data_IF_337095156070
#
_entry.id   IF_337095156070
#
_cell.length_a   1.000
_cell.length_b   1.000
_cell.length_c   1.000
_cell.angle_alpha   90.00
_cell.angle_beta   90.00
_cell.angle_gamma   90.00
#
_symmetry.space_group_name_H-M   'P 1'
#
loop_
_entity.id
_entity.type
_entity.pdbx_description
1 polymer ?
#
# COMPACT_ATOMS: atom_id res chain seq x y z
N UNK A 1 -22.45 -32.75 -41.98
CA UNK A 1 -22.98 -32.39 -40.83
C UNK A 1 -22.14 -32.83 -39.46
N UNK A 2 -21.06 -33.77 -40.37
CA UNK A 2 -19.94 -33.57 -39.09
C UNK A 2 -19.02 -32.89 -38.33
N UNK A 3 -18.26 -32.01 -39.60
CA UNK A 3 -17.81 -31.23 -38.90
C UNK A 3 -17.97 -29.88 -38.48
N UNK A 4 -19.09 -29.53 -38.29
CA UNK A 4 -19.57 -28.82 -37.46
C UNK A 4 -19.47 -28.90 -35.80
N UNK A 5 -19.53 -30.34 -35.65
CA UNK A 5 -19.99 -30.75 -34.11
C UNK A 5 -18.27 -30.91 -33.46
N UNK A 6 -17.19 -31.45 -34.30
CA UNK A 6 -15.90 -31.10 -34.24
C UNK A 6 -15.24 -29.86 -33.65
N UNK A 7 -15.87 -28.84 -34.46
CA UNK A 7 -15.42 -27.64 -33.76
C UNK A 7 -15.56 -27.18 -32.80
N UNK A 8 -16.96 -27.32 -32.48
CA UNK A 8 -17.75 -26.93 -31.16
C UNK A 8 -16.84 -27.49 -29.72
N UNK A 9 -16.20 -28.77 -29.99
CA UNK A 9 -16.08 -29.59 -28.68
C UNK A 9 -14.66 -28.85 -28.58
N UNK A 10 -14.19 -28.52 -29.73
CA UNK A 10 -12.59 -28.21 -30.02
C UNK A 10 -12.37 -26.53 -28.86
N UNK A 11 -13.43 -25.99 -29.07
CA UNK A 11 -13.55 -24.50 -28.74
C UNK A 11 -13.89 -24.88 -26.88
N UNK A 12 -14.95 -25.78 -26.73
CA UNK A 12 -15.00 -25.24 -25.23
C UNK A 12 -14.36 -26.53 -24.00
N UNK A 13 -13.52 -27.57 -25.35
CA UNK A 13 -12.07 -27.93 -24.37
C UNK A 13 -11.02 -26.86 -24.25
N UNK A 14 -11.07 -25.88 -25.16
CA UNK A 14 -10.20 -24.65 -25.02
C UNK A 14 -10.38 -23.62 -24.21
N UNK A 15 -11.61 -23.67 -23.75
CA UNK A 15 -12.07 -22.86 -22.61
C UNK A 15 -11.96 -23.38 -21.27
N UNK A 16 -12.46 -24.61 -20.54
CA UNK A 16 -11.88 -25.26 -19.78
C UNK A 16 -10.62 -25.29 -19.90
N UNK A 17 -9.80 -25.69 -20.78
CA UNK A 17 -8.34 -25.64 -20.13
C UNK A 17 -7.42 -24.41 -20.10
N UNK A 18 -8.26 -23.19 -20.36
CA UNK A 18 -8.08 -22.06 -20.03
C UNK A 18 -8.32 -21.41 -18.38
N UNK A 19 -9.73 -21.43 -18.34
CA UNK A 19 -9.97 -21.92 -16.55
C UNK A 19 -9.53 -22.12 -16.13
N UNK A 20 -9.02 -24.04 -15.96
CA UNK A 20 -8.58 -24.50 -15.00
C UNK A 20 -6.76 -23.74 -15.29
N UNK A 21 -6.49 -23.35 -16.06
CA UNK A 21 -5.06 -22.79 -15.75
C UNK A 21 -4.70 -21.32 -15.39
N UNK A 22 -5.83 -20.65 -15.50
CA UNK A 22 -5.78 -19.51 -14.93
C UNK A 22 -6.39 -19.78 -13.13
N UNK A 23 -7.00 -20.79 -12.83
CA UNK A 23 -7.32 -21.21 -11.77
C UNK A 23 -6.15 -21.38 -10.50
N UNK A 24 -5.40 -22.30 -12.02
CA UNK A 24 -3.72 -23.07 -10.92
C UNK A 24 -2.86 -21.83 -11.05
N UNK A 25 -2.86 -20.76 -11.78
CA UNK A 25 -2.04 -19.59 -11.59
C UNK A 25 -2.26 -18.71 -10.30
N UNK A 26 -3.74 -18.79 -9.79
CA UNK A 26 -3.89 -18.03 -8.93
C UNK A 26 -3.80 -18.60 -7.35
N UNK A 27 -4.03 -20.13 -7.57
CA UNK A 27 -3.22 -20.51 -6.71
C UNK A 27 -1.80 -20.59 -6.59
N UNK A 28 -0.63 -20.59 -7.33
CA UNK A 28 0.27 -20.73 -7.47
C UNK A 28 0.94 -19.23 -6.88
N UNK A 29 0.58 -17.81 -7.05
CA UNK A 29 0.39 -16.96 -6.38
C UNK A 29 0.13 -16.22 -5.18
N UNK A 30 -1.04 -17.60 -4.63
CA UNK A 30 -1.38 -17.98 -3.21
C UNK A 30 -0.22 -18.63 -2.79
N UNK A 31 0.35 -19.41 -3.16
CA UNK A 31 1.28 -20.13 -2.46
C UNK A 31 2.39 -19.95 -2.08
N UNK A 32 2.96 -18.62 -3.16
CA UNK A 32 4.02 -17.79 -2.96
C UNK A 32 3.08 -16.64 -1.94
N UNK A 33 2.18 -16.39 -1.82
CA UNK A 33 1.69 -15.47 -0.83
C UNK A 33 1.56 -15.96 0.33
N UNK A 34 1.26 -17.33 0.77
CA UNK A 34 0.85 -18.63 1.97
C UNK A 34 1.95 -18.49 2.73
N UNK A 35 3.65 -18.82 1.98
CA UNK A 35 4.78 -18.95 3.23
C UNK A 35 5.15 -17.67 3.53
N UNK A 36 4.56 -16.26 3.36
CA UNK A 36 4.42 -14.92 4.38
C UNK A 36 3.35 -15.00 5.57
N UNK A 37 2.81 -15.74 6.36
CA UNK A 37 1.17 -15.95 6.55
C UNK A 37 1.79 -15.94 8.26
N UNK A 38 2.53 -15.63 8.84
CA UNK A 38 2.65 -15.65 10.28
C UNK A 38 2.98 -14.14 10.33
N UNK A 39 3.06 -13.23 9.77
CA UNK A 39 3.35 -11.40 10.78
C UNK A 39 2.61 -11.29 11.01
N UNK A 40 2.56 -11.32 12.55
CA UNK A 40 1.26 -10.60 13.66
C UNK A 40 1.58 -9.35 13.26
N UNK A 41 -0.18 -8.65 13.16
CA UNK A 41 -0.31 -6.81 13.32
C UNK A 41 0.23 -6.49 14.43
N UNK A 42 0.99 -5.00 14.38
CA UNK A 42 1.03 -4.10 15.22
C UNK A 42 0.06 -4.50 16.87
N UNK A 43 0.03 -3.61 17.38
CA UNK A 43 -0.50 -3.62 18.78
C UNK A 43 -1.33 -2.42 17.93
N UNK A 44 -3.24 -2.78 18.59
CA UNK A 44 -4.23 -1.32 18.04
C UNK A 44 -4.59 -1.57 16.54
N UNK A 45 -4.23 -3.10 16.25
CA UNK A 45 -4.48 -3.43 14.49
C UNK A 45 -6.28 -3.70 14.79
N UNK A 46 -6.74 -2.70 13.88
CA UNK A 46 -8.02 -2.59 13.69
C UNK A 46 -9.20 -4.01 13.40
N UNK A 47 -9.83 -4.36 13.75
CA UNK A 47 -10.75 -5.96 13.46
C UNK A 47 -11.20 -5.75 12.01
N UNK A 48 -11.09 -6.88 11.49
CA UNK A 48 -11.26 -7.09 10.26
C UNK A 48 -11.12 -6.26 8.94
N UNK A 49 -9.40 -5.85 9.26
CA UNK A 49 -8.53 -5.62 8.51
C UNK A 49 -7.19 -6.46 8.28
N UNK A 50 -6.68 -6.43 6.91
CA UNK A 50 -5.87 -7.60 6.93
C UNK A 50 -4.43 -7.22 7.12
N UNK A 51 -3.73 -7.27 7.39
CA UNK A 51 -2.12 -6.60 7.62
C UNK A 51 -1.35 -6.98 6.91
N UNK A 52 -0.85 -6.57 5.67
CA UNK A 52 -0.21 -6.64 4.68
C UNK A 52 1.44 -6.89 5.21
N UNK A 53 2.14 -7.76 5.26
CA UNK A 53 3.64 -7.97 5.63
C UNK A 53 4.70 -7.82 4.77
N UNK A 54 3.83 -7.81 3.58
CA UNK A 54 4.93 -8.20 2.18
C UNK A 54 5.06 -7.59 1.27
N UNK A 55 3.44 -7.50 0.57
CA UNK A 55 3.62 -6.63 -0.55
C UNK A 55 2.56 -6.30 -0.67
N UNK A 56 1.90 -5.64 -1.41
CA UNK A 56 0.38 -5.26 -1.80
C UNK A 56 0.01 -5.96 -2.82
N UNK A 57 -1.54 -6.15 -2.10
CA UNK A 57 -2.77 -6.97 -3.22
C UNK A 57 -3.30 -6.83 -4.25
N UNK A 58 -3.14 -7.11 -5.72
CA UNK A 58 -4.16 -7.37 -6.84
C UNK A 58 -5.55 -6.74 -6.35
N UNK A 59 -5.90 -5.43 -6.73
CA UNK A 59 -7.55 -5.49 -7.52
C UNK A 59 -7.81 -6.48 -8.92
N UNK A 60 -8.94 -7.41 -8.66
CA UNK A 60 -9.10 -8.34 -9.95
C UNK A 60 -9.49 -7.36 -11.42
N UNK A 61 -9.03 -6.02 -11.48
CA UNK A 61 -9.12 -5.54 -12.68
C UNK A 61 -7.68 -4.83 -13.09
N UNK A 62 -6.71 -5.13 -12.02
CA UNK A 62 -5.41 -5.02 -12.24
C UNK A 62 -4.84 -5.61 -13.56
N UNK A 63 -3.93 -4.69 -14.64
CA UNK A 63 -3.32 -5.60 -15.49
C UNK A 63 -2.41 -6.48 -15.34
N UNK A 64 -1.96 -7.55 -15.68
CA UNK A 64 -0.74 -8.68 -15.06
C UNK A 64 0.62 -7.10 -15.24
N UNK A 65 0.78 -6.78 -16.22
CA UNK A 65 2.37 -6.27 -15.93
C UNK A 65 1.99 -5.16 -14.87
N UNK A 66 0.72 -4.20 -14.32
CA UNK A 66 0.85 -3.08 -13.08
C UNK A 66 0.97 -4.50 -11.88
N UNK A 67 0.41 -5.59 -11.85
CA UNK A 67 0.19 -6.17 -10.79
C UNK A 67 2.01 -7.06 -10.66
N UNK A 68 2.92 -7.20 -11.52
CA UNK A 68 4.10 -7.73 -11.39
C UNK A 68 5.35 -6.89 -10.87
N UNK A 69 4.82 -5.03 -11.37
CA UNK A 69 5.17 -3.91 -10.49
C UNK A 69 4.81 -3.98 -9.20
N UNK A 70 4.06 -3.81 -9.02
CA UNK A 70 3.66 -3.44 -8.06
C UNK A 70 3.00 -4.02 -6.78
N UNK A 71 3.23 -5.17 -6.92
CA UNK A 71 2.21 -6.19 -5.90
C UNK A 71 3.64 -7.46 -5.52
N UNK A 72 5.01 -7.23 -6.32
CA UNK A 72 6.22 -7.87 -5.90
C UNK A 72 6.81 -7.45 -4.78
N UNK A 73 7.03 -7.88 -3.97
CA UNK A 73 8.24 -7.37 -2.76
C UNK A 73 9.59 -7.23 -3.84
N UNK A 74 10.67 -6.87 -3.04
CA UNK A 74 11.35 -6.64 -3.87
C UNK A 74 12.72 -7.34 -2.99
N UNK A 75 13.72 -7.63 -3.26
CA UNK A 75 15.15 -9.06 -2.88
C UNK A 75 15.49 -8.28 -1.85
N UNK A 76 15.94 -9.50 -0.63
CA UNK A 76 16.20 -8.93 0.62
C UNK A 76 17.62 -8.15 0.53
N UNK A 77 18.55 -7.70 -0.17
CA UNK A 77 19.89 -7.07 -0.20
C UNK A 77 18.83 -5.39 -0.70
N UNK A 78 17.52 -5.00 -0.79
CA UNK A 78 17.24 -3.71 -1.12
C UNK A 78 16.60 -3.10 0.36
N UNK A 79 16.45 -1.92 0.55
CA UNK A 79 16.12 -0.77 1.78
C UNK A 79 15.03 -0.90 1.93
N UNK A 80 14.07 -1.35 0.85
CA UNK A 80 12.62 -1.55 0.47
C UNK A 80 12.12 -2.94 1.33
N UNK A 81 12.95 -3.74 1.26
CA UNK A 81 12.41 -4.89 1.99
C UNK A 81 11.81 -5.17 2.92
N UNK A 82 10.61 -5.89 3.08
CA UNK A 82 10.09 -5.51 4.49
C UNK A 82 10.54 -5.96 5.26
N UNK A 83 11.55 -7.24 5.74
CA UNK A 83 12.01 -7.70 6.65
C UNK A 83 13.32 -6.35 7.47
N UNK A 84 13.52 -6.01 6.38
CA UNK A 84 14.78 -5.07 6.61
C UNK A 84 14.05 -3.65 7.34
N UNK A 85 12.88 -3.04 6.98
CA UNK A 85 12.46 -2.04 7.76
C UNK A 85 11.86 -2.67 9.06
N UNK A 86 10.87 -3.91 8.68
CA UNK A 86 10.53 -4.85 10.07
C UNK A 86 11.88 -4.25 10.89
N UNK A 87 12.66 -4.88 10.72
CA UNK A 87 13.74 -5.02 11.82
C UNK A 87 14.33 -3.49 12.16
N UNK A 88 14.18 -2.16 11.44
CA UNK A 88 14.43 -1.13 12.02
C UNK A 88 13.90 -0.64 13.15
N UNK A 89 12.34 -1.18 13.40
CA UNK A 89 11.05 -0.89 14.11
C UNK A 89 11.25 -0.03 14.79
N UNK A 90 11.08 1.68 13.71
CA UNK A 90 10.87 2.47 13.48
C UNK A 90 10.00 3.59 14.22
N UNK A 91 8.33 2.62 13.93
CA UNK A 91 7.18 2.73 14.33
C UNK A 91 6.47 2.16 15.24
N UNK A 92 5.24 2.62 16.04
CA UNK A 92 4.62 2.07 16.67
C UNK A 92 2.92 2.52 16.64
N UNK A 93 1.87 1.86 16.32
CA UNK A 93 0.60 2.45 16.27
C UNK A 93 0.42 2.57 18.25
N UNK A 94 -0.35 3.87 18.51
CA UNK A 94 -0.72 4.24 19.59
C UNK A 94 -2.08 4.83 19.42
N UNK A 95 -2.88 5.06 20.34
CA UNK A 95 -4.30 5.49 20.77
C UNK A 95 -3.83 6.91 20.94
N UNK A 96 -4.30 8.06 20.52
CA UNK A 96 -4.16 9.31 20.60
C UNK A 96 -5.16 9.54 21.86
N UNK A 97 -4.77 9.97 23.12
CA UNK A 97 -5.61 10.36 24.36
C UNK A 97 -5.43 11.95 24.28
N UNK A 98 -5.95 12.21 25.18
CA UNK A 98 -6.31 14.12 25.40
C UNK A 98 -4.74 14.46 26.14
N UNK A 99 -3.93 13.86 26.25
CA UNK A 99 -2.52 13.93 26.30
C UNK A 99 -1.44 14.02 25.82
N UNK A 100 -1.46 13.34 24.67
CA UNK A 100 -1.39 13.30 23.24
C UNK A 100 -0.30 14.57 22.80
N UNK A 101 0.83 15.43 22.47
CA UNK A 101 1.55 16.15 22.36
C UNK A 101 0.92 16.34 20.98
N UNK A 102 0.68 18.03 20.56
CA UNK A 102 0.08 18.32 19.49
C UNK A 102 0.53 19.47 19.26
N UNK A 103 0.89 20.43 18.36
CA UNK A 103 1.09 21.98 18.18
C UNK A 103 -0.36 22.07 17.16
N UNK A 104 -1.57 23.04 18.29
CA UNK A 104 -2.45 23.67 17.55
C UNK A 104 -2.36 24.70 16.32
N UNK A 105 -3.07 24.39 16.00
CA UNK A 105 -2.76 25.40 14.26
C UNK A 105 -3.06 27.41 15.08
N UNK A 106 -1.97 28.01 14.47
CA UNK A 106 -2.33 29.22 14.93
C UNK A 106 -3.91 29.66 14.90
N UNK A 107 -4.18 30.75 15.98
CA UNK A 107 -5.51 31.03 15.53
C UNK A 107 -6.81 29.80 16.47
N UNK A 108 -6.17 28.72 16.24
CA UNK A 108 -6.85 27.43 17.22
C UNK A 108 -7.19 27.59 18.80
N UNK A 109 -8.72 27.53 18.75
CA UNK A 109 -8.81 27.19 19.87
C UNK A 109 -8.90 26.40 20.82
N UNK A 110 -8.39 24.79 20.34
CA UNK A 110 -8.05 23.39 20.48
C UNK A 110 -7.22 23.63 22.07
N UNK A 111 -7.69 22.99 22.80
CA UNK A 111 -6.76 22.76 23.76
C UNK A 111 -6.44 21.05 24.28
N UNK A 112 -6.69 20.26 22.85
CA UNK A 112 -6.62 19.00 22.63
C UNK A 112 -6.48 18.38 21.11
N UNK A 113 -5.65 17.27 21.30
CA UNK A 113 -5.29 16.54 20.00
C UNK A 113 -6.62 16.72 19.30
N UNK A 114 -6.44 16.74 18.06
CA UNK A 114 -7.78 16.73 17.43
C UNK A 114 -8.34 15.60 16.60
N UNK A 115 -7.25 14.31 17.15
CA UNK A 115 -8.08 12.91 16.86
C UNK A 115 -8.12 12.18 18.25
N UNK A 116 -8.22 12.66 19.24
CA UNK A 116 -8.26 12.23 20.36
C UNK A 116 -9.22 10.93 19.96
N UNK A 117 -9.02 9.67 20.76
CA UNK A 117 -9.20 8.31 20.80
C UNK A 117 -9.86 7.51 19.69
N UNK A 118 -8.78 8.28 18.26
CA UNK A 118 -8.45 7.60 16.99
C UNK A 118 -6.64 6.75 17.32
N UNK A 119 -6.19 6.36 16.64
CA UNK A 119 -4.77 5.92 16.66
C UNK A 119 -3.71 6.68 15.43
N UNK A 120 -3.06 7.15 16.10
CA UNK A 120 -1.96 7.23 15.19
C UNK A 120 -0.65 6.74 14.96
N UNK A 121 0.28 7.01 14.02
CA UNK A 121 1.65 6.27 13.92
C UNK A 121 2.53 7.39 14.51
N UNK A 122 3.75 6.38 15.88
CA UNK A 122 4.68 7.63 16.44
C UNK A 122 6.06 6.72 16.07
N UNK A 123 6.93 7.34 16.00
CA UNK A 123 8.35 6.95 16.10
C UNK A 123 8.99 6.52 17.71
N UNK A 124 8.89 5.00 17.74
CA UNK A 124 9.84 4.08 18.69
C UNK A 124 11.11 4.54 19.18
N UNK A 125 11.63 5.78 18.34
CA UNK A 125 13.43 5.89 18.72
C UNK A 125 13.41 6.79 17.39
N UNK A 126 14.46 7.85 18.04
CA UNK A 126 15.04 8.82 16.90
C UNK A 126 14.71 8.09 15.37
N UNK A 127 14.39 8.93 14.41
CA UNK A 127 14.31 8.26 12.93
C UNK A 127 15.69 9.05 12.15
N UNK A 128 16.61 8.70 11.80
CA UNK A 128 17.56 9.76 10.95
C UNK A 128 16.42 10.39 10.01
N UNK A 129 17.15 11.50 9.24
CA UNK A 129 16.76 12.39 7.80
C UNK A 129 16.84 11.11 6.67
N UNK A 130 16.05 11.26 5.86
CA UNK A 130 16.12 10.84 4.26
C UNK A 130 15.80 8.93 4.53
N UNK A 131 15.11 8.21 5.40
CA UNK A 131 15.23 7.22 5.72
C UNK A 131 13.81 6.64 5.34
N UNK A 132 13.31 5.47 4.80
CA UNK A 132 12.44 4.84 4.46
C UNK A 132 11.97 4.45 5.77
N UNK A 133 10.20 4.70 6.27
CA UNK A 133 10.02 4.71 7.26
C UNK A 133 9.16 3.52 7.35
N UNK A 134 8.05 3.53 6.77
CA UNK A 134 7.19 2.61 6.24
C UNK A 134 6.45 2.51 5.26
N UNK A 135 6.35 1.33 4.24
CA UNK A 135 5.87 0.97 3.25
C UNK A 135 4.12 1.56 3.51
N UNK A 136 3.80 2.21 2.22
CA UNK A 136 2.29 1.99 2.15
C UNK A 136 1.61 0.77 1.25
N UNK A 137 1.35 -0.22 2.06
CA UNK A 137 0.48 -1.46 1.37
C UNK A 137 -0.70 -1.22 1.48
N UNK A 138 -1.69 -1.90 0.38
CA UNK A 138 -2.91 -1.67 0.16
C UNK A 138 -3.68 -2.45 -0.91
N UNK A 139 -4.42 -2.45 -1.23
CA UNK A 139 -5.22 -3.16 -2.48
C UNK A 139 -4.90 -1.73 -3.92
N UNK A 140 -4.41 -2.26 -4.32
CA UNK A 140 -3.38 -1.93 -5.75
C UNK A 140 -4.43 -2.32 -6.69
N UNK A 141 -5.60 -0.61 -6.96
CA UNK A 141 -6.23 -0.89 -8.12
C UNK A 141 -6.20 0.21 -9.08
N UNK A 142 -7.10 0.09 -10.71
CA UNK A 142 -7.35 1.06 -11.39
C UNK A 142 -7.88 2.35 -10.68
N UNK A 143 -7.04 3.55 -11.13
CA UNK A 143 -7.91 5.00 -10.31
C UNK A 143 -8.11 5.38 -11.98
N UNK A 144 -9.38 6.74 -11.75
CA UNK A 144 -10.12 7.70 -13.15
C UNK A 144 -11.36 6.55 -13.44
N UNK A 145 -11.78 7.44 -14.50
CA UNK A 145 -13.19 7.66 -14.76
C UNK A 145 -13.97 6.07 -15.00
N UNK A 146 -13.14 6.19 -16.16
CA UNK A 146 -14.12 4.90 -16.87
C UNK A 146 -13.44 3.43 -17.07
N UNK A 147 -11.84 3.16 -16.60
CA UNK A 147 -11.40 1.70 -16.01
C UNK A 147 -11.41 1.69 -14.76
N UNK A 148 -11.71 2.75 -13.56
CA UNK A 148 -11.27 2.76 -12.12
C UNK A 148 -12.37 2.04 -11.84
N UNK A 149 -11.64 1.16 -10.57
CA UNK A 149 -12.43 -0.01 -9.30
C UNK A 149 -12.20 0.81 -7.87
N UNK A 150 -11.66 1.76 -7.92
CA UNK A 150 -11.50 2.76 -6.54
C UNK A 150 -13.05 2.64 -6.03
N UNK A 151 -12.72 2.24 -4.53
CA UNK A 151 -13.60 2.50 -3.91
C UNK A 151 -14.15 4.10 -3.10
N UNK A 152 -14.82 4.61 -3.78
CA UNK A 152 -15.70 5.91 -3.48
C UNK A 152 -15.78 6.35 -1.86
N UNK A 153 -15.69 5.53 -1.08
CA UNK A 153 -15.65 6.09 0.39
C UNK A 153 -14.34 5.63 0.81
N UNK A 154 -13.37 5.30 0.43
CA UNK A 154 -12.48 5.21 0.97
C UNK A 154 -11.66 6.07 1.19
N UNK A 155 -11.42 6.48 2.54
CA UNK A 155 -10.16 7.35 2.72
C UNK A 155 -9.05 7.29 3.45
N UNK A 156 -8.35 5.98 2.86
CA UNK A 156 -7.24 5.70 2.67
C UNK A 156 -6.44 5.28 1.21
N UNK A 157 -6.71 5.47 0.34
CA UNK A 157 -6.76 5.46 -0.45
C UNK A 157 -5.10 6.64 -1.41
N UNK A 158 -4.42 5.86 -1.51
CA UNK A 158 -3.11 6.98 -1.99
C UNK A 158 -2.94 6.70 -3.67
N UNK A 159 -2.59 7.78 -4.40
CA UNK A 159 -2.39 7.73 -5.69
C UNK A 159 -0.82 7.36 -6.25
N UNK A 160 -0.71 6.22 -6.93
CA UNK A 160 0.21 6.23 -7.51
C UNK A 160 0.42 6.09 -9.66
N UNK A 161 1.38 6.10 -10.05
CA UNK A 161 1.58 6.23 -11.55
C UNK A 161 2.08 5.21 -12.01
N UNK A 162 1.92 4.50 -13.27
CA UNK A 162 2.89 3.54 -13.70
C UNK A 162 3.43 4.26 -15.03
N UNK A 163 4.54 3.67 -15.18
CA UNK A 163 5.30 4.04 -16.33
C UNK A 163 5.02 4.28 -17.31
N UNK A 164 3.30 3.86 -17.47
CA UNK A 164 2.88 3.81 -18.89
C UNK A 164 1.66 4.58 -18.85
N UNK A 165 1.36 5.47 -17.83
CA UNK A 165 0.76 6.76 -17.41
C UNK A 165 -0.62 5.92 -16.83
N UNK A 166 -0.85 4.84 -16.64
CA UNK A 166 -1.93 4.08 -15.99
C UNK A 166 -2.03 4.64 -14.37
N UNK A 167 -2.94 5.52 -14.10
CA UNK A 167 -3.12 6.06 -13.24
C UNK A 167 -4.09 4.82 -11.96
N UNK A 168 -3.26 4.69 -11.11
CA UNK A 168 -3.36 3.51 -9.95
C UNK A 168 -3.76 3.98 -8.26
N UNK A 169 -4.44 3.27 -7.91
CA UNK A 169 -4.61 4.02 -6.30
C UNK A 169 -4.17 2.81 -5.27
N UNK A 170 -3.62 2.97 -3.97
CA UNK A 170 -2.85 1.99 -2.96
C UNK A 170 -4.23 1.92 -1.90
N UNK A 171 -5.61 1.74 -2.15
CA UNK A 171 -6.44 1.54 -1.08
C UNK A 171 -5.89 0.94 -0.05
N UNK A 172 -5.52 1.46 1.25
CA UNK A 172 -5.47 0.83 3.02
C UNK A 172 -6.99 0.68 3.66
N UNK A 173 -7.93 0.64 3.43
CA UNK A 173 -9.47 0.73 3.61
C UNK A 173 -9.57 -0.72 4.25
N UNK A 174 -9.35 -1.89 3.68
CA UNK A 174 -9.50 -3.03 4.18
C UNK A 174 -8.43 -3.87 4.37
N UNK A 175 -7.50 -3.44 4.14
CA UNK A 175 -5.84 -4.22 4.07
C UNK A 175 -4.69 -2.82 4.13
N UNK A 176 -3.72 -3.38 4.85
CA UNK A 176 -2.49 -2.59 4.82
C UNK A 176 -1.33 -2.55 5.74
N UNK A 177 -0.54 -1.94 5.93
CA UNK A 177 0.95 -1.76 6.98
C UNK A 177 0.29 -0.80 7.84
N UNK A 178 1.32 -0.44 8.47
CA UNK A 178 1.29 0.58 9.82
C UNK A 178 0.89 2.22 9.43
N UNK A 179 0.97 2.36 7.63
CA UNK A 179 1.14 3.55 6.96
C UNK A 179 -0.36 3.93 7.18
N UNK A 180 -1.56 3.55 7.42
CA UNK A 180 -2.57 3.53 7.44
C UNK A 180 -3.19 4.60 8.62
N UNK A 181 -1.86 4.61 9.67
CA UNK A 181 -2.64 5.28 10.86
C UNK A 181 -1.91 6.49 10.86
N UNK A 182 -1.09 7.28 9.95
CA UNK A 182 -0.49 7.78 9.22
C UNK A 182 -0.97 9.04 9.47
N UNK A 183 -1.64 10.06 10.38
CA UNK A 183 -2.20 11.14 10.46
C UNK A 183 -1.97 12.92 9.25
N UNK A 184 -2.58 13.34 8.84
CA UNK A 184 -2.27 14.75 7.79
C UNK A 184 -2.20 15.49 9.66
N UNK A 185 -0.73 16.04 9.08
CA UNK A 185 -0.37 17.23 9.67
C UNK A 185 -0.86 18.50 10.75
N UNK A 186 -1.79 18.91 10.10
CA UNK A 186 -2.46 20.18 9.92
C UNK A 186 -3.30 20.10 11.56
N UNK A 187 -2.47 20.89 12.35
CA UNK A 187 -3.52 20.80 13.78
C UNK A 187 -2.80 20.08 14.37
N UNK A 188 -1.30 18.80 13.99
CA UNK A 188 -0.87 17.97 14.89
C UNK A 188 0.60 18.23 15.16
N UNK A 189 0.81 19.16 14.06
CA UNK A 189 2.49 19.59 14.15
C UNK A 189 2.39 20.70 13.23
N UNK A 190 3.45 21.65 13.17
CA UNK A 190 3.86 22.86 12.29
C UNK A 190 3.98 22.37 10.62
N UNK A 191 4.67 21.79 10.73
CA UNK A 191 4.74 20.70 9.49
C UNK A 191 4.67 19.21 9.02
N UNK A 192 4.60 18.63 7.78
CA UNK A 192 4.67 17.32 8.12
C UNK A 192 6.29 16.59 8.13
N UNK A 193 6.60 15.78 9.04
CA UNK A 193 7.53 15.01 8.99
C UNK A 193 8.13 13.57 8.42
N UNK A 194 6.99 13.10 7.64
CA UNK A 194 7.02 11.91 6.88
C UNK A 194 6.54 13.07 5.30
N UNK A 195 6.72 12.21 4.66
CA UNK A 195 6.63 11.97 2.83
C UNK A 195 6.21 11.17 2.05
N UNK A 196 5.24 11.27 1.09
CA UNK A 196 5.03 10.41 -0.03
C UNK A 196 6.66 9.83 -0.74
N UNK A 197 6.76 9.35 -0.83
CA UNK A 197 7.82 8.56 -1.53
C UNK A 197 7.99 7.34 -3.03
N UNK A 198 8.10 7.42 -4.11
CA UNK A 198 7.94 5.87 -4.63
C UNK A 198 9.30 5.95 -4.51
N UNK A 199 9.49 4.34 -4.26
CA UNK A 199 10.69 3.67 -4.15
C UNK A 199 10.50 2.37 -5.75
N UNK A 200 11.84 1.79 -5.86
CA UNK A 200 12.08 1.20 -6.79
C UNK A 200 12.92 0.26 -6.60
N UNK A 201 12.94 -1.22 -7.44
CA UNK A 201 13.76 -1.90 -6.88
C UNK A 201 13.84 -3.53 -8.49
N UNK A 202 15.09 -3.45 -9.08
CA UNK A 202 15.48 -4.38 -9.96
C UNK A 202 14.10 -5.83 -9.84
N UNK A 203 13.36 -6.19 -10.71
CA UNK A 203 12.51 -7.08 -10.83
C UNK A 203 13.11 -8.55 -10.69
N UNK A 204 12.96 -9.12 -9.45
CA UNK A 204 13.42 -10.10 -9.11
C UNK A 204 13.25 -11.69 -10.21
N UNK A 205 14.63 -11.62 -10.69
CA UNK A 205 14.65 -12.78 -11.48
C UNK A 205 14.33 -14.42 -11.59
N UNK A 206 13.78 -14.37 -10.18
CA UNK A 206 12.90 -16.19 -10.14
C UNK A 206 11.74 -15.86 -9.71
N UNK A 207 11.32 -14.96 -9.76
CA UNK A 207 9.48 -14.03 -9.82
C UNK A 207 9.26 -14.36 -11.21
N UNK A 208 9.68 -15.45 -11.90
CA UNK A 208 9.41 -15.93 -13.31
C UNK A 208 7.60 -16.41 -13.55
N UNK A 209 7.12 -15.19 -14.53
CA UNK A 209 5.83 -15.90 -14.48
C UNK A 209 5.89 -16.76 -15.07
N UNK A 210 4.38 -17.57 -14.80
CA UNK A 210 3.94 -18.86 -15.14
C UNK A 210 3.21 -18.54 -16.31
N UNK A 211 3.32 -17.84 -17.40
CA UNK A 211 3.17 -17.48 -18.50
C UNK A 211 3.95 -17.03 -19.31
N UNK A 212 4.42 -17.54 -20.05
CA UNK A 212 5.85 -17.66 -20.94
C UNK A 212 5.66 -16.70 -22.31
N UNK A 213 4.58 -15.72 -22.43
CA UNK A 213 4.32 -14.69 -23.08
C UNK A 213 4.31 -13.02 -22.68
N UNK A 214 4.24 -13.50 -21.65
CA UNK A 214 4.86 -11.76 -20.66
C UNK A 214 5.90 -11.41 -20.22
N UNK A 215 6.43 -10.64 -20.74
CA UNK A 215 8.02 -9.78 -20.39
C UNK A 215 7.41 -9.53 -19.03
N UNK A 216 8.74 -9.58 -17.95
CA UNK A 216 8.15 -9.18 -16.55
C UNK A 216 8.80 -7.35 -17.21
N UNK A 217 8.34 -6.90 -16.20
CA UNK A 217 8.98 -5.41 -16.02
C UNK A 217 10.52 -5.54 -15.73
N UNK A 218 10.99 -3.91 -15.97
CA UNK A 218 12.48 -4.09 -15.71
C UNK A 218 12.52 -4.08 -13.86
N UNK A 219 12.02 -3.72 -13.52
CA UNK A 219 11.57 -3.00 -11.85
C UNK A 219 10.47 -3.50 -11.28
N UNK A 220 10.27 -3.50 -10.35
CA UNK A 220 9.22 -3.02 -9.08
C UNK A 220 9.71 -1.68 -8.68
N UNK A 221 8.26 -1.54 -8.57
CA UNK A 221 7.82 0.07 -7.87
C UNK A 221 6.71 -0.31 -6.58
N UNK A 222 6.88 1.02 -5.49
CA UNK A 222 5.84 0.69 -4.65
C UNK A 222 6.08 1.99 -3.71
N UNK A 223 4.76 2.27 -3.65
CA UNK A 223 4.60 3.58 -2.22
C UNK A 223 5.47 3.05 -0.98
N UNK A 224 6.24 4.63 -0.22
CA UNK A 224 6.57 4.41 0.97
C UNK A 224 6.60 5.99 1.74
N UNK A 225 6.43 5.77 2.95
CA UNK A 225 6.96 6.99 3.63
C UNK A 225 8.35 7.30 4.23
N UNK A 226 8.79 8.95 4.09
CA UNK A 226 10.15 9.10 4.22
C UNK A 226 9.87 9.74 5.12
N UNK A 227 10.88 10.14 6.12
CA UNK A 227 11.51 11.46 7.12
C UNK A 227 12.25 12.31 5.73
N UNK A 228 11.56 13.75 6.79
CA UNK A 228 12.35 14.67 5.82
C UNK A 228 13.80 15.11 6.00
N UNK A 229 14.59 16.09 5.81
CA UNK A 229 15.84 16.65 6.16
C UNK A 229 16.28 16.82 7.59
N UNK A 230 15.17 16.56 8.24
CA UNK A 230 15.77 16.69 9.71
C UNK A 230 15.65 15.58 10.69
N UNK A 231 16.27 14.96 11.73
CA UNK A 231 15.92 13.65 12.35
C UNK A 231 14.21 13.83 13.23
N UNK A 232 13.79 12.84 13.19
CA UNK A 232 12.20 12.65 14.05
C UNK A 232 12.65 12.31 15.31
N UNK A 233 12.47 13.19 16.44
CA UNK A 233 13.03 12.43 18.04
C UNK A 233 11.74 11.31 18.31
N UNK A 234 12.31 10.18 19.17
CA UNK A 234 11.36 8.99 19.49
C UNK A 234 10.27 10.08 20.53
N UNK A 235 8.66 9.30 20.11
CA UNK A 235 7.99 9.66 20.71
C UNK A 235 6.75 10.57 19.76
N UNK A 236 7.53 11.25 18.88
CA UNK A 236 6.81 12.09 17.86
C UNK A 236 5.95 11.40 17.13
N UNK A 237 4.31 12.03 17.00
CA UNK A 237 3.29 11.39 16.18
C UNK A 237 4.44 11.60 14.41
N UNK A 238 3.96 11.03 13.30
CA UNK A 238 4.25 10.80 12.39
C UNK A 238 3.18 10.99 11.35
N UNK A 239 3.63 12.11 10.67
CA UNK A 239 1.94 12.98 10.17
C UNK A 239 2.57 13.14 8.60
N UNK A 240 1.96 13.27 7.61
CA UNK A 240 2.38 13.50 6.34
C UNK A 240 1.20 14.83 6.01
N UNK A 241 1.45 15.39 4.84
CA UNK A 241 0.32 16.19 3.89
C UNK A 241 -0.56 15.12 3.41
N UNK A 242 -1.98 15.15 3.67
CA UNK A 242 -2.82 14.36 2.21
C UNK A 242 -2.93 15.21 1.32
N UNK A 243 -2.76 16.18 0.82
CA UNK A 243 -2.38 16.70 -0.02
C UNK A 243 -3.88 17.92 -0.01
N UNK A 244 -4.13 18.97 -1.17
CA UNK A 244 -4.73 19.97 -1.53
C UNK A 244 -6.33 18.98 -1.57
N UNK A 245 -6.20 18.63 -2.91
CA UNK A 245 -7.24 17.49 -3.22
C UNK A 245 -8.40 16.96 -1.93
N UNK A 246 -7.21 16.35 -1.38
CA UNK A 246 -8.03 15.11 -0.07
C UNK A 246 -8.93 16.00 0.64
N UNK A 247 -8.37 17.67 1.24
CA UNK A 247 -9.22 18.58 1.96
C UNK A 247 -10.23 19.26 0.75
N UNK A 248 -9.99 19.75 -0.36
CA UNK A 248 -11.34 20.16 -1.08
C UNK A 248 -12.18 19.07 -1.80
N UNK A 249 -11.97 18.05 -1.71
CA UNK A 249 -13.16 16.92 -1.42
C UNK A 249 -14.30 17.26 0.04
N UNK A 250 -13.47 17.39 1.02
CA UNK A 250 -14.16 17.19 2.13
C UNK A 250 -14.37 18.70 2.86
N UNK A 251 -14.41 20.11 1.95
CA UNK A 251 -14.75 21.15 2.30
C UNK A 251 -16.27 21.50 1.78
N UNK A 252 -16.83 20.26 1.21
CA UNK A 252 -18.24 20.27 0.35
C UNK A 252 -19.00 19.21 1.29
N UNK A 253 -18.57 19.14 2.31
CA UNK A 253 -19.41 18.19 3.23
C UNK A 253 -19.92 19.25 4.46
#
# INVERSE_FOLDING_TARGET
MVKKEKVKRGKESLASNKEEKQVSLDRNLDHLARSADNILPPPHWPEGVVYLGWHSQPSTKLPSIQHLTFCVAPRLAYEAHPSQIRARQWTEVRTITASTAFIPAFGSSLTTHPAVGQCGLFARKTIPPRTLVVPSYGLVHLAGDEEGDEDAESRYDAAIEADDGTKLGIDATRMGTEARFVNDYRGILQRPNLFFQEWSAPFPKDVLCAKPTLKPPSQIRGLAMYSGAHPISAGTELCVSYGKGWWAARERD
#
